data_IF_557984420547
#
_entry.id   IF_557984420547
#
_cell.length_a   1.000
_cell.length_b   1.000
_cell.length_c   1.000
_cell.angle_alpha   90.00
_cell.angle_beta   90.00
_cell.angle_gamma   90.00
#
_symmetry.space_group_name_H-M   'P 1'
#
loop_
_entity.id
_entity.type
_entity.pdbx_description
1 polymer ?
#
# COMPACT_ATOMS: atom_id res chain seq x y z
N UNK A 1 -9.41 1.65 6.51
CA UNK A 1 -10.40 1.50 7.37
C UNK A 1 -10.46 0.72 9.11
N UNK A 2 -9.67 -0.83 8.55
CA UNK A 2 -10.26 -1.70 9.77
C UNK A 2 -8.61 -1.22 10.96
N UNK A 3 -7.64 -0.62 10.22
CA UNK A 3 -6.23 0.34 11.09
C UNK A 3 -6.39 0.23 12.67
N UNK A 4 -7.02 0.78 12.45
CA UNK A 4 -7.13 1.63 14.47
C UNK A 4 -8.09 0.50 15.09
N UNK A 5 -8.35 -0.57 14.62
CA UNK A 5 -8.94 -1.47 15.31
C UNK A 5 -7.95 -2.46 15.40
N UNK A 6 -7.38 -2.74 14.48
CA UNK A 6 -6.26 -4.17 14.22
C UNK A 6 -5.08 -3.49 14.92
N UNK A 7 -4.46 -2.84 14.49
CA UNK A 7 -2.86 -2.17 15.50
C UNK A 7 -3.23 -2.25 16.45
N UNK A 8 -3.99 -1.67 17.82
CA UNK A 8 -3.49 -1.59 19.05
C UNK A 8 -3.69 -3.63 19.92
N UNK A 9 -3.74 -4.57 18.90
CA UNK A 9 -4.08 -6.31 19.13
C UNK A 9 -1.89 -6.29 19.34
N UNK A 10 -1.81 -5.72 18.10
CA UNK A 10 0.15 -5.63 17.81
C UNK A 10 1.04 -5.07 17.86
N UNK A 11 2.45 -5.12 18.44
CA UNK A 11 2.99 -4.87 18.72
C UNK A 11 3.97 -4.12 17.12
N UNK A 12 4.11 -3.03 17.00
CA UNK A 12 4.88 -2.40 15.60
C UNK A 12 5.71 -3.63 14.81
N UNK A 13 6.69 -4.38 15.23
CA UNK A 13 7.33 -5.43 14.37
C UNK A 13 6.19 -6.49 14.38
N UNK A 14 4.85 -6.80 14.98
CA UNK A 14 4.09 -7.98 15.04
C UNK A 14 3.24 -7.64 13.98
N UNK A 15 2.85 -6.20 13.64
CA UNK A 15 2.21 -5.76 12.48
C UNK A 15 2.67 -5.43 11.63
N UNK A 16 4.17 -5.31 11.50
CA UNK A 16 5.12 -5.53 10.24
C UNK A 16 5.03 -6.64 10.08
N UNK A 17 5.40 -7.86 10.89
CA UNK A 17 5.78 -9.45 10.20
C UNK A 17 4.03 -9.71 9.47
N UNK A 18 2.90 -9.27 10.13
CA UNK A 18 1.28 -9.23 9.65
C UNK A 18 1.50 -8.73 8.45
N UNK A 19 2.09 -7.40 8.13
CA UNK A 19 2.31 -6.84 6.68
C UNK A 19 2.81 -7.62 5.68
N UNK A 20 3.78 -8.21 5.69
CA UNK A 20 4.78 -9.20 5.03
C UNK A 20 3.88 -10.95 5.09
N UNK A 21 2.77 -11.12 5.84
CA UNK A 21 2.72 -12.20 5.42
C UNK A 21 1.04 -11.87 4.28
N UNK A 22 0.72 -10.78 5.02
CA UNK A 22 -0.72 -10.08 3.98
C UNK A 22 -0.41 -9.64 2.77
N UNK A 23 0.76 -9.77 2.34
CA UNK A 23 1.78 -9.41 0.88
C UNK A 23 1.74 -10.33 0.27
N UNK A 24 2.60 -11.35 0.91
CA UNK A 24 2.43 -12.90 -0.16
C UNK A 24 1.28 -13.59 0.27
N UNK A 25 0.49 -13.40 0.97
CA UNK A 25 -0.82 -14.07 0.59
C UNK A 25 -1.63 -13.18 -0.20
N UNK A 26 -1.54 -11.67 0.06
CA UNK A 26 -1.86 -11.23 -1.43
C UNK A 26 -1.52 -11.19 -2.76
N UNK A 27 0.03 -11.85 -3.04
CA UNK A 27 0.37 -11.59 -4.49
C UNK A 27 -0.26 -13.30 -4.76
N UNK A 28 -0.62 -14.13 -3.88
CA UNK A 28 -1.23 -15.47 -4.37
C UNK A 28 -2.43 -15.27 -4.44
N UNK A 29 -3.27 -14.12 -4.29
CA UNK A 29 -4.96 -13.57 -4.17
C UNK A 29 -4.94 -12.95 -5.75
N UNK A 30 -4.27 -11.76 -6.07
CA UNK A 30 -3.95 -11.69 -7.16
C UNK A 30 -3.46 -12.45 -7.82
N UNK A 31 -2.45 -13.38 -8.04
CA UNK A 31 -2.27 -14.20 -8.92
C UNK A 31 -3.17 -14.85 -9.48
N UNK A 32 -4.51 -15.80 -8.40
CA UNK A 32 -5.47 -16.38 -8.64
C UNK A 32 -6.36 -15.68 -9.41
N UNK A 33 -6.34 -14.43 -9.01
CA UNK A 33 -8.13 -13.89 -9.53
C UNK A 33 -7.86 -13.91 -10.89
N UNK A 34 -7.07 -13.04 -10.77
CA UNK A 34 -6.08 -12.71 -12.51
C UNK A 34 -6.29 -13.56 -13.37
N UNK A 35 -5.65 -15.39 -12.85
CA UNK A 35 -6.04 -15.88 -13.90
C UNK A 35 -7.38 -16.45 -14.02
N UNK A 36 -8.63 -16.07 -13.09
CA UNK A 36 -9.62 -16.60 -13.17
C UNK A 36 -10.55 -15.43 -13.92
N UNK A 37 -10.03 -14.24 -13.77
CA UNK A 37 -10.67 -13.52 -14.38
C UNK A 37 -10.45 -13.19 -15.89
N UNK A 38 -9.54 -13.84 -16.25
CA UNK A 38 -8.35 -13.07 -17.55
C UNK A 38 -7.58 -12.06 -17.74
N UNK A 39 -8.12 -11.53 -16.57
CA UNK A 39 -7.47 -9.67 -16.76
C UNK A 39 -6.57 -9.80 -14.98
N UNK A 40 -5.77 -9.25 -15.54
CA UNK A 40 -4.79 -9.07 -14.39
C UNK A 40 -5.09 -7.45 -14.16
N UNK A 41 -4.93 -7.78 -12.52
CA UNK A 41 -5.52 -6.43 -11.64
C UNK A 41 -6.96 -5.60 -12.01
N UNK A 42 -8.34 -6.86 -11.31
CA UNK A 42 -9.49 -6.82 -11.52
C UNK A 42 -9.57 -5.71 -10.25
N UNK A 43 -10.03 -4.55 -9.98
CA UNK A 43 -10.10 -3.54 -9.72
C UNK A 43 -11.49 -4.35 -8.35
N UNK A 44 -11.85 -5.16 -8.58
CA UNK A 44 -12.49 -5.74 -7.20
C UNK A 44 -11.63 -6.55 -6.47
N UNK A 45 -10.21 -6.67 -6.05
CA UNK A 45 -9.26 -7.14 -5.51
C UNK A 45 -8.79 -5.70 -5.43
N UNK A 46 -8.88 -5.42 -3.55
CA UNK A 46 -8.27 -4.11 -3.47
C UNK A 46 -7.24 -4.58 -1.83
N UNK A 47 -6.99 -5.88 -1.73
CA UNK A 47 -6.04 -5.95 -1.29
C UNK A 47 -4.57 -6.11 -1.21
N UNK A 48 -4.10 -5.60 -2.76
CA UNK A 48 -2.93 -4.62 -3.42
C UNK A 48 -2.98 -3.42 -2.77
N UNK A 49 -4.04 -2.60 -2.63
CA UNK A 49 -4.15 -1.36 -2.46
C UNK A 49 -4.16 -1.31 -0.77
N UNK A 50 -4.87 -1.95 0.18
CA UNK A 50 -5.34 -1.86 1.43
C UNK A 50 -3.95 -2.34 2.14
N UNK A 51 -3.20 -3.28 2.01
CA UNK A 51 -1.53 -3.59 2.57
C UNK A 51 -0.33 -2.50 3.00
N UNK A 52 -0.10 -1.97 1.73
CA UNK A 52 0.66 -1.18 0.89
C UNK A 52 0.12 0.40 2.16
N UNK A 53 -1.52 0.19 2.23
CA UNK A 53 -1.75 1.31 2.92
C UNK A 53 -1.43 1.68 3.93
N UNK A 54 -2.03 0.47 4.35
CA UNK A 54 -1.68 0.56 6.08
C UNK A 54 -0.10 0.39 6.60
N UNK A 55 0.78 -0.23 5.76
CA UNK A 55 1.73 0.24 5.68
C UNK A 55 2.01 1.99 6.21
N UNK A 56 2.02 2.81 5.46
CA UNK A 56 1.84 3.70 5.22
C UNK A 56 1.62 4.87 6.59
N UNK A 57 -0.08 3.71 6.98
CA UNK A 57 -0.73 4.74 8.50
C UNK A 57 0.26 4.04 9.00
N UNK A 58 1.23 2.79 9.55
CA UNK A 58 2.03 2.37 10.34
C UNK A 58 3.21 2.95 10.86
N UNK A 59 3.96 4.10 9.63
CA UNK A 59 4.90 4.84 9.54
C UNK A 59 4.81 6.26 9.63
N UNK A 60 3.82 6.47 8.84
CA UNK A 60 2.91 7.87 9.53
C UNK A 60 2.68 7.90 10.98
N UNK A 61 2.78 9.61 11.70
CA UNK A 61 2.23 9.89 13.09
C UNK A 61 0.86 9.87 13.26
N UNK A 62 0.21 9.32 14.62
CA UNK A 62 -1.11 9.27 14.95
C UNK A 62 -1.44 10.68 14.63
N UNK A 63 -3.24 10.75 14.23
CA UNK A 63 -4.01 11.69 14.19
C UNK A 63 -4.50 11.33 13.19
N UNK A 64 -5.91 12.17 13.24
CA UNK A 64 -7.17 12.12 11.74
C UNK A 64 -6.39 12.51 10.62
N UNK A 65 -5.62 13.75 10.84
CA UNK A 65 -5.01 14.62 10.04
C UNK A 65 -4.30 14.30 8.94
N UNK A 66 -3.39 13.35 9.56
CA UNK A 66 -2.32 12.52 8.93
C UNK A 66 -2.77 11.29 8.14
N UNK A 67 -3.58 10.69 8.91
CA UNK A 67 -4.63 9.75 8.49
C UNK A 67 -5.14 9.99 6.71
N UNK A 68 -5.63 11.11 6.90
CA UNK A 68 -6.46 11.86 5.46
C UNK A 68 -5.44 12.25 4.66
N UNK A 69 -4.14 13.08 5.13
CA UNK A 69 -3.18 12.90 3.92
C UNK A 69 -2.37 11.81 3.62
N UNK A 70 -2.16 10.69 4.40
CA UNK A 70 -1.72 9.71 3.73
C UNK A 70 -2.74 9.06 2.81
N UNK A 71 -4.00 8.73 3.32
CA UNK A 71 -4.68 8.57 1.84
C UNK A 71 -5.27 9.44 0.65
N UNK A 72 -4.92 10.70 0.75
CA UNK A 72 -4.91 11.24 -0.42
C UNK A 72 -3.40 11.06 -1.41
N UNK A 73 -2.70 11.23 -0.47
CA UNK A 73 -1.21 11.08 -1.27
C UNK A 73 -0.61 9.85 -1.73
N UNK A 74 -1.43 8.92 -1.14
CA UNK A 74 -1.54 7.30 -1.75
C UNK A 74 -2.31 7.06 -2.81
N UNK A 75 -3.69 7.57 -2.87
CA UNK A 75 -4.41 7.32 -3.87
C UNK A 75 -3.89 8.00 -4.93
N UNK A 76 -3.19 8.88 -4.89
CA UNK A 76 -2.57 9.79 -5.94
C UNK A 76 -1.50 9.20 -6.57
N UNK A 77 -0.44 8.64 -5.79
CA UNK A 77 0.48 7.80 -6.37
C UNK A 77 0.11 6.79 -7.14
N UNK A 78 -0.87 6.16 -6.17
CA UNK A 78 -1.96 4.81 -7.25
C UNK A 78 -2.18 4.97 -8.60
N UNK A 79 -3.00 6.09 -8.72
CA UNK A 79 -3.54 6.34 -9.55
C UNK A 79 -2.29 7.17 -10.44
N UNK A 80 -1.45 7.68 -9.96
CA UNK A 80 -0.20 8.25 -11.43
C UNK A 80 0.32 7.28 -11.70
N UNK A 81 0.48 6.35 -11.28
CA UNK A 81 1.90 5.49 -11.27
C UNK A 81 3.05 6.13 -12.04
N UNK A 82 3.68 6.97 -10.91
CA UNK A 82 5.26 7.57 -11.19
C UNK A 82 5.96 6.25 -11.36
N UNK A 83 6.93 6.38 -11.99
CA UNK A 83 8.22 5.21 -12.70
C UNK A 83 8.68 5.31 -10.99
N UNK A 84 8.77 4.00 -10.61
CA UNK A 84 8.94 2.62 -11.31
C UNK A 84 7.36 1.97 -11.46
N UNK A 85 6.45 2.49 -10.82
CA UNK A 85 5.28 1.48 -10.38
C UNK A 85 4.33 1.38 -12.16
N UNK A 86 4.48 2.29 -12.45
CA UNK A 86 3.77 2.24 -13.92
C UNK A 86 4.52 1.18 -14.95
N UNK A 87 6.02 1.38 -14.93
CA UNK A 87 7.32 -0.29 -15.72
C UNK A 87 6.48 -1.44 -14.80
N UNK A 88 6.42 -1.65 -13.79
CA UNK A 88 5.78 -2.45 -12.55
C UNK A 88 4.86 -3.34 -13.60
N UNK A 89 3.48 -2.41 -13.54
CA UNK A 89 2.11 -2.84 -13.76
C UNK A 89 2.36 -2.90 -15.16
N UNK A 90 2.67 -2.52 -16.22
CA UNK A 90 2.82 -3.04 -17.55
C UNK A 90 3.84 -4.15 -18.33
N UNK A 91 4.53 -4.66 -16.92
CA UNK A 91 5.60 -5.68 -17.37
C UNK A 91 5.54 -6.73 -16.56
N UNK A 92 5.09 -6.59 -15.14
CA UNK A 92 5.00 -7.92 -14.26
C UNK A 92 3.33 -7.97 -14.11
N UNK A 93 2.51 -8.35 -15.19
CA UNK A 93 0.99 -9.07 -15.17
C UNK A 93 0.78 -10.52 -14.42
N UNK A 94 1.56 -10.09 -13.03
CA UNK A 94 0.93 -11.40 -11.85
C UNK A 94 0.96 -11.06 -10.63
N UNK A 95 0.26 -11.42 -9.48
CA UNK A 95 -0.30 -11.13 -8.44
C UNK A 95 1.21 -10.50 -7.95
N UNK A 96 2.36 -10.41 -8.11
CA UNK A 96 3.46 -9.76 -7.81
C UNK A 96 3.57 -8.37 -7.99
N UNK A 97 3.31 -8.80 -9.58
CA UNK A 97 3.64 -7.43 -9.81
C UNK A 97 2.79 -6.33 -9.22
N UNK A 98 1.42 -6.51 -8.87
CA UNK A 98 -0.02 -6.05 -8.57
C UNK A 98 0.41 -5.62 -6.96
N UNK A 99 0.81 -6.13 -6.65
CA UNK A 99 1.05 -5.76 -4.83
C UNK A 99 2.50 -4.82 -5.18
N UNK A 100 3.30 -5.03 -5.98
CA UNK A 100 4.21 -4.18 -5.83
C UNK A 100 4.43 -2.99 -6.09
N UNK A 101 3.33 -2.28 -7.23
CA UNK A 101 3.29 -1.28 -7.68
C UNK A 101 2.58 -0.37 -6.54
N UNK A 102 1.14 -1.23 -5.78
CA UNK A 102 0.94 -0.34 -4.97
C UNK A 102 2.07 -0.27 -3.59
N UNK A 103 2.99 -0.86 -3.13
CA UNK A 103 4.17 -0.92 -2.60
C UNK A 103 4.65 0.50 -3.10
N UNK A 104 5.32 0.55 -3.96
CA UNK A 104 5.69 1.97 -4.36
C UNK A 104 5.42 3.15 -4.47
N UNK A 105 3.71 3.29 -4.64
CA UNK A 105 3.00 4.02 -4.03
C UNK A 105 2.93 4.39 -2.75
N UNK A 106 3.20 3.22 -2.11
CA UNK A 106 3.07 3.72 -0.54
C UNK A 106 4.65 4.10 0.04
N UNK A 107 5.57 4.05 -1.16
CA UNK A 107 6.88 4.63 -0.67
C UNK A 107 6.97 5.79 -1.44
N UNK A 108 6.32 6.20 -2.43
CA UNK A 108 5.91 7.72 -2.75
C UNK A 108 5.00 8.23 -1.65
N UNK A 109 4.37 7.67 -1.13
CA UNK A 109 3.49 8.67 -0.04
C UNK A 109 4.44 8.87 1.01
N UNK A 110 5.18 7.63 1.90
CA UNK A 110 5.87 8.10 2.72
C UNK A 110 7.03 9.08 2.58
N UNK A 111 7.57 9.10 1.45
CA UNK A 111 8.40 10.52 1.41
C UNK A 111 7.96 11.59 1.50
N UNK A 112 7.25 11.75 0.76
CA UNK A 112 5.99 12.96 0.65
C UNK A 112 5.67 13.17 1.44
N UNK A 113 5.29 13.03 2.70
CA UNK A 113 4.95 12.73 4.57
C UNK A 113 5.80 13.27 5.26
N UNK A 114 6.91 12.45 5.00
CA UNK A 114 8.02 12.06 5.72
C UNK A 114 8.91 13.98 5.53
N UNK A 115 9.05 14.13 4.19
CA UNK A 115 9.50 15.86 4.04
C UNK A 115 8.71 16.58 4.77
N UNK A 116 7.65 16.68 4.46
CA UNK A 116 6.46 17.48 4.97
C UNK A 116 6.56 17.58 6.56
N UNK A 117 6.55 16.58 6.93
CA UNK A 117 7.03 16.63 8.92
C UNK A 117 8.48 17.04 9.11
N UNK A 118 9.58 17.08 8.09
CA UNK A 118 10.68 17.79 8.61
C UNK A 118 10.45 19.08 8.31
N UNK A 119 10.11 19.91 7.07
CA UNK A 119 10.21 20.92 7.10
C UNK A 119 9.19 21.68 8.01
N UNK A 120 7.79 21.42 8.38
CA UNK A 120 6.93 21.85 9.13
C UNK A 120 7.12 21.64 10.70
N UNK A 121 7.18 20.51 11.21
CA UNK A 121 7.54 20.19 12.15
C UNK A 121 9.12 20.02 12.62
N UNK A 122 10.25 20.39 11.88
CA UNK A 122 11.28 20.36 12.44
C UNK A 122 11.87 21.35 12.92
#
# INVERSE_FOLDING_TARGET
MLFPFLKPHFSDAGFLAFLVAAFIVGVLACGRAGRALGVADHGSIVWDEIVPFWLVLLMTPEGWLWQLAAFFWFRFFDIAKPQPARWIDGHLKHGFGVMLDDLVAAGYTLLVLALFKVLFNG
#
